data_IF_639136251663
#
_entry.id   IF_639136251663
#
_cell.length_a   1.000
_cell.length_b   1.000
_cell.length_c   1.000
_cell.angle_alpha   90.00
_cell.angle_beta   90.00
_cell.angle_gamma   90.00
#
_symmetry.space_group_name_H-M   'P 1'
#
loop_
_entity.id
_entity.type
_entity.pdbx_description
1 polymer ?
#
# COMPACT_ATOMS: atom_id res chain seq x y z
N UNK A 1 -13.47 1.21 -20.08
CA UNK A 1 -13.65 2.77 -19.03
C UNK A 1 -13.54 3.91 -19.76
N UNK A 2 -14.33 4.94 -19.89
CA UNK A 2 -13.89 6.38 -20.87
C UNK A 2 -13.96 7.44 -19.84
N UNK A 3 -14.48 6.81 -18.72
CA UNK A 3 -14.41 8.25 -17.49
C UNK A 3 -12.97 7.94 -16.68
N UNK A 4 -12.24 8.92 -16.61
CA UNK A 4 -11.42 9.10 -15.61
C UNK A 4 -11.68 9.52 -14.14
N UNK A 5 -11.29 8.60 -13.41
CA UNK A 5 -11.59 8.87 -12.05
C UNK A 5 -9.83 7.76 -11.27
N UNK A 6 -9.99 7.90 -9.74
CA UNK A 6 -9.45 7.64 -9.19
C UNK A 6 -8.37 6.51 -9.19
N UNK A 7 -9.52 5.19 -9.50
CA UNK A 7 -9.35 4.04 -9.94
C UNK A 7 -9.10 3.37 -11.35
N UNK A 8 -9.17 4.43 -12.28
CA UNK A 8 -8.78 4.01 -13.58
C UNK A 8 -7.55 3.17 -13.69
N UNK A 9 -6.56 3.24 -13.11
CA UNK A 9 -5.17 2.62 -13.18
C UNK A 9 -5.30 1.33 -13.24
N UNK A 10 -6.40 1.13 -11.94
CA UNK A 10 -6.61 -0.64 -11.89
C UNK A 10 -7.24 -0.99 -13.40
N UNK A 11 -7.91 -0.73 -13.84
CA UNK A 11 -8.34 -1.12 -15.93
C UNK A 11 -6.62 -0.87 -16.74
N UNK A 12 -6.16 0.24 -16.34
CA UNK A 12 -4.68 0.37 -16.88
C UNK A 12 -3.75 -0.72 -16.33
N UNK A 13 -4.01 -1.75 -15.45
CA UNK A 13 -3.11 -2.43 -14.52
C UNK A 13 -3.34 -3.96 -15.43
N UNK A 14 -4.68 -4.44 -15.31
CA UNK A 14 -5.07 -5.28 -16.07
C UNK A 14 -4.77 -5.02 -17.24
N UNK A 15 -4.81 -4.04 -18.20
CA UNK A 15 -3.77 -4.33 -20.06
C UNK A 15 -2.20 -4.65 -19.64
N UNK A 16 -1.93 -3.81 -18.57
CA UNK A 16 -0.34 -4.54 -18.36
C UNK A 16 -0.03 -5.82 -18.44
N UNK A 17 -0.81 -6.25 -17.23
CA UNK A 17 -0.28 -7.64 -16.98
C UNK A 17 -1.09 -8.83 -18.30
N UNK A 18 -2.52 -8.34 -18.64
CA UNK A 18 -2.39 -8.92 -20.52
C UNK A 18 -1.58 -8.99 -20.86
N UNK A 19 -0.43 -7.94 -21.20
CA UNK A 19 0.46 -7.79 -22.22
C UNK A 19 1.77 -7.71 -21.59
N UNK A 20 2.16 -8.78 -20.40
CA UNK A 20 3.40 -8.74 -19.76
C UNK A 20 4.27 -7.75 -19.05
N UNK A 21 3.68 -6.61 -19.06
CA UNK A 21 3.91 -5.49 -18.61
C UNK A 21 4.07 -5.59 -16.96
N UNK A 22 3.22 -6.44 -16.03
CA UNK A 22 3.36 -6.35 -14.39
C UNK A 22 4.38 -6.35 -14.22
N UNK A 23 5.57 -6.56 -14.78
CA UNK A 23 6.67 -5.91 -13.84
C UNK A 23 7.23 -4.60 -13.54
N UNK A 24 6.02 -3.25 -14.23
CA UNK A 24 6.51 -2.39 -14.01
C UNK A 24 5.65 -1.44 -13.44
N UNK A 25 5.99 -0.77 -12.39
CA UNK A 25 4.94 0.26 -11.76
C UNK A 25 4.44 1.14 -12.51
N UNK A 26 3.24 1.45 -11.74
CA UNK A 26 2.66 2.49 -12.02
C UNK A 26 2.69 3.96 -11.58
N UNK A 27 2.96 5.25 -12.02
CA UNK A 27 3.18 6.75 -11.37
C UNK A 27 1.85 7.17 -11.47
N UNK A 28 1.49 8.03 -10.84
CA UNK A 28 0.18 8.98 -10.43
C UNK A 28 0.95 10.17 -10.37
N UNK A 29 1.04 10.68 -11.32
CA UNK A 29 1.69 12.13 -11.62
C UNK A 29 0.78 13.71 -11.30
N UNK A 30 0.02 12.98 -11.23
CA UNK A 30 -1.10 14.79 -10.94
C UNK A 30 -2.49 14.06 -10.20
N UNK A 31 -2.05 13.64 -9.08
CA UNK A 31 -3.02 13.39 -7.99
C UNK A 31 -4.21 14.53 -7.48
N UNK A 32 -5.56 14.45 -7.47
CA UNK A 32 -5.95 15.54 -7.18
C UNK A 32 -7.68 15.75 -6.97
N UNK A 33 -8.36 16.06 -6.17
CA UNK A 33 -10.02 16.68 -6.54
C UNK A 33 -9.99 18.05 -7.08
N UNK A 34 -11.13 18.03 -8.09
CA UNK A 34 -11.19 19.57 -8.39
C UNK A 34 -12.74 20.33 -7.24
N UNK A 35 -12.08 21.03 -6.72
CA UNK A 35 -13.00 21.70 -5.59
C UNK A 35 -12.83 22.99 -5.94
N UNK A 36 -13.64 23.28 -7.21
CA UNK A 36 -14.10 24.19 -8.25
C UNK A 36 -15.45 24.46 -6.92
N UNK A 37 -15.44 26.48 -7.02
CA UNK A 37 -16.82 26.52 -6.47
C UNK A 37 -17.81 26.48 -6.99
N UNK A 38 -19.28 27.05 -6.09
CA UNK A 38 -20.16 26.30 -7.16
C UNK A 38 -20.26 27.70 -8.05
N UNK A 39 -21.45 27.88 -9.17
CA UNK A 39 -21.42 28.62 -9.97
C UNK A 39 -22.28 29.70 -9.54
N UNK A 40 -22.81 30.10 -8.54
CA UNK A 40 -22.82 30.85 -7.36
C UNK A 40 -22.18 31.66 -6.59
N UNK A 41 -20.93 31.30 -6.50
CA UNK A 41 -20.07 31.89 -6.06
C UNK A 41 -18.87 32.42 -6.67
N UNK A 42 -18.78 31.36 -7.88
CA UNK A 42 -17.64 31.85 -9.30
C UNK A 42 -18.32 31.66 -10.42
N UNK A 43 -18.87 32.74 -11.30
CA UNK A 43 -19.59 31.99 -12.27
C UNK A 43 -18.96 31.26 -13.84
N UNK A 44 -17.71 32.03 -14.12
CA UNK A 44 -17.49 31.27 -14.90
C UNK A 44 -15.66 30.88 -14.89
N UNK A 45 -16.43 29.61 -14.33
CA UNK A 45 -14.35 28.68 -15.19
C UNK A 45 -14.28 27.74 -15.75
N UNK A 46 -13.52 27.70 -16.41
CA UNK A 46 -13.18 26.66 -17.85
C UNK A 46 -13.12 25.40 -17.13
N UNK A 47 -13.81 24.48 -18.14
CA UNK A 47 -13.00 23.02 -17.80
C UNK A 47 -13.77 22.73 -16.45
N UNK A 48 -14.70 23.47 -16.03
CA UNK A 48 -15.56 23.15 -14.44
C UNK A 48 -15.79 22.16 -13.98
N UNK A 49 -16.29 20.76 -15.07
CA UNK A 49 -16.88 19.72 -14.77
C UNK A 49 -15.89 18.59 -15.34
N UNK A 50 -15.00 18.57 -16.41
CA UNK A 50 -13.91 17.87 -17.09
C UNK A 50 -13.07 16.96 -15.82
N UNK A 51 -13.30 17.09 -14.28
CA UNK A 51 -12.41 16.62 -13.80
C UNK A 51 -13.14 16.22 -12.34
N UNK A 52 -14.93 16.27 -12.74
CA UNK A 52 -15.84 15.93 -11.56
C UNK A 52 -16.05 17.29 -11.08
N UNK A 53 -16.77 17.45 -9.84
CA UNK A 53 -16.80 19.04 -8.93
C UNK A 53 -16.94 17.86 -7.31
N UNK A 54 -16.07 18.39 -6.27
CA UNK A 54 -16.15 18.50 -5.37
C UNK A 54 -16.02 19.77 -4.09
N UNK A 55 -16.57 19.93 -2.97
CA UNK A 55 -15.82 20.79 -1.88
C UNK A 55 -14.97 20.41 -1.73
N UNK A 56 -14.41 21.96 -1.00
CA UNK A 56 -12.73 21.63 -0.66
C UNK A 56 -12.44 21.28 0.44
N UNK A 57 -13.45 20.73 1.11
CA UNK A 57 -13.24 20.21 2.45
C UNK A 57 -13.93 18.27 1.83
N UNK A 58 -14.32 18.30 0.74
CA UNK A 58 -14.28 16.56 0.27
C UNK A 58 -12.65 16.42 -0.46
N UNK A 59 -12.48 17.39 -0.85
CA UNK A 59 -11.02 17.00 -1.78
C UNK A 59 -10.22 16.87 -0.54
N UNK A 60 -9.92 17.71 0.82
CA UNK A 60 -9.20 17.64 1.97
C UNK A 60 -9.95 16.15 2.39
N UNK A 61 -10.47 15.22 2.63
CA UNK A 61 -11.18 14.55 3.22
C UNK A 61 -10.56 13.02 2.39
N UNK A 62 -10.52 13.35 0.93
CA UNK A 62 -10.49 12.44 -0.37
C UNK A 62 -8.54 11.97 -0.48
N UNK A 63 -8.03 12.92 -0.23
CA UNK A 63 -6.88 13.28 -0.55
C UNK A 63 -5.86 12.10 0.54
N UNK A 64 -5.62 11.93 1.66
CA UNK A 64 -5.65 11.16 2.35
C UNK A 64 -6.06 9.56 2.53
N UNK A 65 -7.20 9.98 1.98
CA UNK A 65 -7.74 8.11 1.85
C UNK A 65 -7.08 7.70 0.44
N UNK A 66 -6.77 8.35 -0.07
CA UNK A 66 -6.50 8.04 -1.47
C UNK A 66 -4.91 7.74 -1.17
N UNK A 67 -4.48 8.27 -0.76
CA UNK A 67 -2.96 7.57 -0.53
C UNK A 67 -3.15 6.62 0.43
N UNK A 68 -3.76 6.42 1.58
CA UNK A 68 -3.72 5.08 2.20
C UNK A 68 -4.49 4.15 1.16
N UNK A 69 -5.09 4.13 0.39
CA UNK A 69 -5.51 3.07 0.03
C UNK A 69 -4.65 2.64 -1.42
N UNK A 70 -4.24 3.71 -1.30
CA UNK A 70 -2.95 3.39 -3.01
C UNK A 70 -1.75 2.30 -2.15
N UNK A 71 -1.46 2.71 -0.77
CA UNK A 71 -0.41 1.51 0.06
C UNK A 71 -1.47 0.29 0.21
N UNK A 72 -2.30 0.30 0.63
CA UNK A 72 -2.77 -0.95 0.97
C UNK A 72 -3.53 -1.59 0.30
N UNK A 73 -3.77 -1.43 -1.05
CA UNK A 73 -4.91 -1.92 -2.52
C UNK A 73 -3.82 -2.16 -3.24
N UNK A 74 -2.84 -1.57 -3.44
CA UNK A 74 -2.44 -1.06 -5.06
C UNK A 74 -0.77 -1.23 -5.10
N UNK A 75 -0.14 -2.62 -4.97
CA UNK A 75 1.37 -2.77 -4.79
C UNK A 75 1.82 -2.78 -6.35
N UNK A 76 0.94 -1.99 -7.55
CA UNK A 76 1.80 -1.74 -8.33
C UNK A 76 2.05 0.14 -8.35
N UNK A 77 1.94 0.48 -7.56
CA UNK A 77 1.65 1.89 -7.57
C UNK A 77 2.79 2.51 -6.82
N UNK A 78 3.80 2.71 -7.72
CA UNK A 78 5.10 3.69 -7.05
C UNK A 78 4.83 4.58 -6.52
N UNK A 79 5.56 6.10 -7.02
CA UNK A 79 5.43 7.34 -6.62
C UNK A 79 3.86 8.30 -7.20
N UNK A 80 3.31 8.25 -5.67
CA UNK A 80 2.26 9.37 -6.24
C UNK A 80 2.60 10.67 -5.69
N UNK A 81 2.67 11.52 -7.06
CA UNK A 81 2.28 13.17 -6.53
C UNK A 81 1.06 13.66 -6.60
N UNK A 82 1.20 14.32 -5.77
CA UNK A 82 0.04 15.68 -5.69
C UNK A 82 0.07 16.48 -6.67
N UNK A 83 -0.13 17.13 -7.52
CA UNK A 83 -0.56 17.85 -8.78
C UNK A 83 0.71 18.89 -8.58
N UNK A 84 0.13 19.82 -7.55
CA UNK A 84 0.84 20.80 -7.07
C UNK A 84 0.44 21.60 -5.56
N UNK A 85 1.46 22.55 -5.02
CA UNK A 85 1.46 22.97 -3.56
C UNK A 85 0.86 24.55 -4.14
N UNK A 86 0.98 25.66 -5.09
CA UNK A 86 0.30 26.41 -5.53
C UNK A 86 0.66 27.50 -6.60
N UNK A 87 0.12 28.07 -7.03
CA UNK A 87 0.81 29.48 -8.19
C UNK A 87 0.73 30.11 -8.38
N UNK A 88 1.53 31.31 -9.02
CA UNK A 88 2.46 32.25 -8.28
C UNK A 88 1.15 33.87 -8.40
N UNK A 89 0.03 33.37 -8.70
CA UNK A 89 -0.42 34.31 -8.58
C UNK A 89 -2.27 34.25 -9.24
N UNK A 90 -3.13 34.67 -9.37
CA UNK A 90 -4.93 34.37 -9.30
C UNK A 90 -5.16 34.65 -10.93
N UNK A 91 -4.27 34.35 -11.83
CA UNK A 91 -4.39 35.10 -13.22
C UNK A 91 -5.17 34.00 -14.08
N UNK A 92 -5.06 32.80 -13.53
CA UNK A 92 -5.51 31.75 -13.65
C UNK A 92 -7.20 31.12 -13.21
N UNK A 93 -7.91 31.79 -12.54
CA UNK A 93 -8.81 31.59 -11.44
C UNK A 93 -10.08 31.40 -12.06
N UNK A 94 -10.11 31.39 -13.53
CA UNK A 94 -10.90 31.52 -14.10
C UNK A 94 -10.67 29.66 -14.74
N UNK A 95 -10.31 28.63 -14.68
CA UNK A 95 -9.75 27.55 -14.90
C UNK A 95 -9.80 27.17 -13.99
N UNK A 96 -10.45 25.65 -13.97
CA UNK A 96 -10.77 24.70 -13.54
C UNK A 96 -9.25 24.03 -12.24
N UNK A 97 -8.46 24.00 -13.21
CA UNK A 97 -7.22 23.44 -12.70
C UNK A 97 -6.40 24.71 -11.52
N UNK A 98 -6.44 25.88 -11.55
CA UNK A 98 -6.47 26.59 -11.02
C UNK A 98 -6.94 26.00 -9.29
N UNK A 99 -7.75 25.30 -8.74
CA UNK A 99 -8.22 24.92 -7.46
C UNK A 99 -7.55 23.61 -6.76
N UNK A 100 -6.98 22.91 -7.57
CA UNK A 100 -6.32 21.62 -7.07
C UNK A 100 -5.19 22.29 -6.12
N UNK A 101 -4.89 23.78 -5.52
CA UNK A 101 -3.42 23.67 -5.00
C UNK A 101 -3.64 23.59 -3.39
N UNK A 102 -2.68 23.81 -2.92
CA UNK A 102 -3.10 23.33 -1.47
C UNK A 102 -2.93 24.62 -0.79
N UNK A 103 -2.50 26.06 -1.65
CA UNK A 103 -2.20 27.20 -0.61
C UNK A 103 -2.62 27.94 -1.81
N UNK A 104 -3.34 29.23 -1.35
CA UNK A 104 -3.65 29.91 -2.17
C UNK A 104 -2.18 31.07 -2.70
N UNK A 105 -2.07 31.79 -3.63
CA UNK A 105 -0.49 32.56 -4.57
C UNK A 105 -0.57 33.07 -3.22
N UNK A 106 -0.74 33.69 -1.56
CA UNK A 106 -0.17 34.35 -0.45
C UNK A 106 0.40 33.31 0.10
N UNK A 107 -0.13 32.24 0.16
CA UNK A 107 0.30 31.28 1.33
C UNK A 107 -0.62 31.14 2.40
N UNK A 108 -2.18 31.46 1.93
CA UNK A 108 -3.25 30.82 2.66
C UNK A 108 -3.67 29.25 2.57
N UNK A 109 -3.36 28.89 3.79
CA UNK A 109 -3.56 27.15 3.27
C UNK A 109 -4.93 27.00 3.57
N UNK A 110 -5.63 26.17 2.06
CA UNK A 110 -6.36 25.31 1.89
C UNK A 110 -6.82 24.10 2.83
N UNK A 111 -8.04 23.82 3.18
CA UNK A 111 -8.11 22.55 3.85
C UNK A 111 -7.50 21.54 3.55
N UNK A 112 -7.44 21.18 2.38
CA UNK A 112 -6.32 20.06 2.11
C UNK A 112 -4.87 20.10 2.68
N UNK A 113 -4.23 21.18 2.73
CA UNK A 113 -3.34 21.25 3.54
C UNK A 113 -2.62 20.40 4.91
N UNK A 114 -3.76 21.23 5.82
CA UNK A 114 -4.30 20.85 7.28
C UNK A 114 -3.92 19.19 7.24
N UNK A 115 -5.13 18.94 6.35
CA UNK A 115 -5.65 17.00 5.96
C UNK A 115 -4.40 16.32 5.55
N UNK A 116 -3.63 16.74 4.36
CA UNK A 116 -2.43 15.89 4.48
C UNK A 116 -1.25 16.32 5.20
N UNK A 117 -1.17 17.38 5.99
CA UNK A 117 -0.05 17.80 6.88
C UNK A 117 -0.70 16.66 7.96
N UNK A 118 -1.90 16.64 8.65
CA UNK A 118 -2.05 15.40 9.34
C UNK A 118 -1.89 14.13 9.22
N UNK A 119 -2.21 13.58 8.56
CA UNK A 119 -2.10 12.27 7.82
C UNK A 119 -0.66 11.95 7.52
N UNK A 120 0.35 13.01 6.64
CA UNK A 120 2.10 12.51 7.20
C UNK A 120 2.48 12.53 8.25
N UNK A 121 2.00 13.30 9.54
CA UNK A 121 2.75 13.53 10.78
C UNK A 121 2.17 12.34 11.60
N UNK A 122 0.74 11.76 11.47
CA UNK A 122 0.33 10.50 12.81
C UNK A 122 0.40 9.32 11.77
N UNK A 123 0.43 9.15 10.74
CA UNK A 123 0.66 7.66 9.98
C UNK A 123 1.70 7.28 10.26
N UNK A 124 1.43 5.94 11.36
CA UNK A 124 2.45 4.73 11.72
C UNK A 124 3.12 4.01 10.07
N UNK A 125 3.86 4.01 9.61
CA UNK A 125 4.79 4.01 8.60
C UNK A 125 4.45 2.38 8.88
N UNK A 126 4.14 1.94 8.06
CA UNK A 126 3.53 0.38 7.67
C UNK A 126 3.68 0.10 6.40
N UNK A 127 4.37 -1.11 5.93
CA UNK A 127 4.23 -2.41 4.58
C UNK A 127 3.10 -3.21 4.39
N UNK A 128 2.28 -2.27 3.67
CA UNK A 128 1.38 -2.72 3.21
C UNK A 128 1.81 -4.21 1.91
N UNK A 129 0.66 -4.88 1.19
CA UNK A 129 1.12 -5.53 0.19
C UNK A 129 2.05 -5.44 -0.98
N UNK A 130 3.36 -5.87 -1.18
CA UNK A 130 4.36 -5.38 -2.25
C UNK A 130 5.67 -5.84 -1.89
N UNK A 131 6.55 -5.35 -2.60
CA UNK A 131 7.97 -5.67 -2.33
C UNK A 131 8.47 -4.36 -1.67
N UNK A 132 9.83 -4.34 -0.63
CA UNK A 132 9.79 -3.40 -0.11
C UNK A 132 11.27 -3.41 -0.17
N UNK A 133 12.48 -1.86 -0.21
CA UNK A 133 13.63 -2.41 0.06
C UNK A 133 14.10 -2.07 0.94
N UNK A 134 15.07 -2.75 2.24
CA UNK A 134 15.40 -2.28 3.44
C UNK A 134 16.08 -0.63 3.51
N UNK A 135 15.47 0.42 2.14
CA UNK A 135 15.53 1.44 3.03
C UNK A 135 14.48 2.08 2.84
N UNK A 136 12.94 1.34 2.74
CA UNK A 136 11.78 1.96 2.56
C UNK A 136 11.86 2.95 3.58
N UNK A 137 11.22 4.04 3.26
CA UNK A 137 10.80 5.14 4.67
C UNK A 137 10.58 4.60 5.72
N UNK A 138 9.23 3.80 5.18
CA UNK A 138 9.14 3.07 6.49
C UNK A 138 9.35 1.52 7.39
N UNK A 139 10.76 1.56 7.40
CA UNK A 139 11.67 0.63 7.63
C UNK A 139 12.52 1.49 8.53
N UNK A 140 12.90 1.02 9.73
CA UNK A 140 13.79 2.05 10.80
C UNK A 140 15.32 0.90 10.64
N UNK A 141 16.67 2.01 11.01
CA UNK A 141 17.69 1.26 10.31
C UNK A 141 18.34 1.59 11.44
N UNK A 142 19.87 0.99 12.13
CA UNK A 142 20.25 2.08 13.29
C UNK A 142 21.39 2.65 11.93
N UNK A 143 21.93 3.45 13.50
CA UNK A 143 22.59 4.46 12.76
C UNK A 143 24.35 4.59 12.25
N UNK A 144 24.47 3.44 12.00
CA UNK A 144 25.41 3.12 11.43
C UNK A 144 25.07 2.12 9.96
N UNK A 145 24.02 2.17 9.92
CA UNK A 145 23.37 1.09 8.54
C UNK A 145 24.20 1.73 7.24
N UNK A 146 24.59 0.63 6.21
CA UNK A 146 25.40 1.10 5.06
C UNK A 146 24.42 0.31 4.17
N UNK A 147 23.76 1.50 2.83
CA UNK A 147 23.56 0.88 2.13
C UNK A 147 24.43 0.87 0.93
N UNK A 148 24.60 0.05 0.76
CA UNK A 148 25.48 -0.46 -0.60
C UNK A 148 24.76 -0.76 -2.25
N UNK A 149 24.84 -0.83 -3.25
CA UNK A 149 25.02 -1.01 -4.57
C UNK A 149 25.07 -2.97 -4.78
N UNK A 150 24.14 -3.61 -5.07
CA UNK A 150 24.75 -4.50 -4.75
C UNK A 150 23.84 -5.68 -6.61
N UNK A 151 24.49 -6.17 -7.49
CA UNK A 151 23.76 -6.97 -8.86
C UNK A 151 23.38 -7.87 -8.35
N UNK A 152 23.12 -8.27 -7.65
CA UNK A 152 22.36 -9.67 -6.71
C UNK A 152 20.92 -9.62 -6.15
N UNK A 153 21.18 -8.28 -5.97
CA UNK A 153 19.80 -7.59 -4.87
C UNK A 153 18.69 -7.28 -5.56
N UNK A 154 17.67 -7.41 -5.20
CA UNK A 154 16.05 -7.25 -5.99
C UNK A 154 15.90 -6.53 -7.02
N UNK A 155 16.25 -4.96 -6.43
CA UNK A 155 16.08 -4.09 -7.03
C UNK A 155 17.86 -3.28 -6.75
N UNK A 156 18.66 -3.75 -6.83
CA UNK A 156 19.92 -3.65 -6.99
C UNK A 156 21.01 -2.91 -5.68
N UNK A 157 20.20 -2.95 -4.30
CA UNK A 157 20.52 -2.39 -3.21
C UNK A 157 20.13 -2.93 -2.22
N UNK A 158 21.37 -3.47 -1.25
CA UNK A 158 21.80 -3.80 0.36
C UNK A 158 21.43 -3.24 1.20
N UNK A 159 20.99 -3.41 2.53
CA UNK A 159 21.16 -3.17 3.58
C UNK A 159 22.13 -3.57 4.55
N UNK A 160 22.88 -2.91 4.66
CA UNK A 160 24.29 -3.85 6.12
C UNK A 160 23.97 -2.77 7.08
N UNK A 161 23.47 -3.71 8.42
CA UNK A 161 22.76 -3.00 9.58
C UNK A 161 22.59 -4.06 10.74
N UNK A 162 23.03 -3.68 12.11
CA UNK A 162 22.56 -4.77 12.77
C UNK A 162 21.56 -4.32 13.42
N UNK A 163 20.51 -3.67 13.19
CA UNK A 163 18.88 -3.75 13.36
C UNK A 163 18.58 -2.83 12.36
N UNK A 164 17.08 -3.80 12.14
CA UNK A 164 15.99 -3.07 11.53
C UNK A 164 14.53 -3.26 11.66
N UNK A 165 13.69 -2.14 12.33
CA UNK A 165 12.61 -2.60 12.74
C UNK A 165 11.36 -1.88 11.48
N UNK A 166 10.09 -2.27 11.34
CA UNK A 166 9.47 -2.34 11.14
C UNK A 166 8.07 -2.75 11.42
N UNK A 167 6.67 -1.93 10.64
CA UNK A 167 5.56 -2.43 10.70
C UNK A 167 5.35 -2.79 9.35
N UNK A 168 4.25 -4.05 9.30
CA UNK A 168 3.96 -4.68 8.29
C UNK A 168 2.55 -5.42 8.38
N UNK A 169 1.55 -5.18 7.23
CA UNK A 169 0.14 -5.31 7.16
C UNK A 169 -0.14 -6.34 5.96
N UNK A 170 -0.44 -7.75 6.24
CA UNK A 170 -0.70 -8.95 5.40
C UNK A 170 -0.66 -10.45 5.89
N UNK A 171 -1.25 -11.08 5.09
CA UNK A 171 -1.36 -12.75 6.15
C UNK A 171 0.46 -13.24 5.80
N UNK A 172 1.16 -13.00 4.64
CA UNK A 172 2.37 -13.64 4.76
C UNK A 172 3.74 -12.57 4.38
N UNK A 173 4.71 -12.87 5.50
CA UNK A 173 5.94 -11.37 5.35
C UNK A 173 7.20 -12.42 5.02
N UNK A 174 7.79 -11.86 4.19
CA UNK A 174 8.86 -12.91 4.06
C UNK A 174 10.48 -11.52 4.24
N UNK A 175 11.40 -12.18 4.06
CA UNK A 175 12.03 -11.17 3.70
C UNK A 175 13.84 -11.54 3.48
N UNK A 176 14.43 -11.26 2.29
CA UNK A 176 15.59 -11.51 1.63
C UNK A 176 17.03 -10.78 2.27
N UNK A 177 17.71 -12.25 3.08
CA UNK A 177 18.96 -11.38 3.83
C UNK A 177 20.09 -12.20 2.43
N UNK A 178 21.36 -11.36 2.85
CA UNK A 178 22.39 -11.91 2.05
C UNK A 178 23.67 -11.71 2.94
N UNK A 179 24.62 -12.77 2.69
CA UNK A 179 25.80 -13.07 3.99
C UNK A 179 25.48 -14.05 4.60
N UNK A 180 26.38 -15.06 4.81
CA UNK A 180 25.89 -16.33 5.31
C UNK A 180 26.54 -16.66 6.85
N UNK A 181 27.08 -15.36 7.04
CA UNK A 181 28.11 -15.28 8.72
C UNK A 181 27.09 -14.74 9.56
N UNK A 182 26.06 -14.54 9.64
CA UNK A 182 24.96 -13.84 10.55
C UNK A 182 23.39 -13.94 9.99
N UNK A 183 22.76 -14.64 11.39
CA UNK A 183 21.40 -14.82 11.15
C UNK A 183 20.87 -13.73 12.23
N UNK A 184 20.09 -12.91 12.03
CA UNK A 184 19.24 -11.95 13.11
C UNK A 184 17.84 -13.20 14.24
N UNK A 185 18.38 -12.06 14.95
CA UNK A 185 17.06 -12.73 16.01
C UNK A 185 16.13 -11.58 15.74
N UNK A 186 14.72 -12.62 15.51
CA UNK A 186 13.66 -11.96 14.91
C UNK A 186 12.77 -11.76 16.02
N UNK A 187 12.31 -10.41 16.50
CA UNK A 187 11.16 -10.33 17.24
C UNK A 187 10.10 -9.62 17.08
N UNK A 188 8.73 -10.45 16.82
CA UNK A 188 7.44 -9.86 16.49
C UNK A 188 6.93 -9.56 17.79
N UNK A 189 5.88 -8.24 18.02
CA UNK A 189 5.71 -7.70 18.99
C UNK A 189 6.44 -7.66 20.18
N UNK A 190 7.62 -7.81 20.11
CA UNK A 190 8.22 -7.64 20.98
C UNK A 190 8.83 -9.14 21.58
N UNK A 191 8.29 -10.27 21.19
CA UNK A 191 8.41 -11.71 21.17
C UNK A 191 9.45 -12.17 20.41
N UNK A 192 10.47 -12.50 21.00
CA UNK A 192 11.61 -13.59 19.98
C UNK A 192 10.99 -14.92 19.32
N UNK A 193 11.35 -14.88 18.02
CA UNK A 193 11.35 -15.96 16.96
C UNK A 193 12.74 -16.29 16.50
N UNK A 194 12.76 -17.65 16.73
CA UNK A 194 14.07 -18.04 16.20
C UNK A 194 14.35 -18.59 15.04
N UNK A 195 14.98 -17.51 13.80
CA UNK A 195 14.81 -18.01 12.27
C UNK A 195 15.04 -19.17 12.12
N UNK A 196 15.88 -19.68 12.70
CA UNK A 196 16.08 -21.29 12.07
C UNK A 196 15.22 -22.50 12.87
N UNK A 197 14.05 -21.91 12.97
CA UNK A 197 12.66 -22.58 12.88
C UNK A 197 11.88 -22.68 11.80
N UNK A 198 12.17 -21.42 11.03
CA UNK A 198 11.48 -21.36 10.01
C UNK A 198 12.23 -21.84 8.66
N UNK A 199 11.52 -22.05 7.62
CA UNK A 199 11.63 -22.80 6.46
C UNK A 199 12.41 -21.86 5.28
N UNK A 200 13.89 -21.25 6.22
CA UNK A 200 14.94 -20.55 5.12
C UNK A 200 15.30 -21.28 3.86
N UNK A 201 15.34 -21.25 2.73
CA UNK A 201 14.91 -21.41 1.50
C UNK A 201 16.54 -20.40 0.96
N UNK A 202 17.78 -20.84 0.19
CA UNK A 202 18.61 -20.35 -0.36
C UNK A 202 17.96 -19.78 -2.05
N UNK A 203 18.63 -18.31 -2.19
CA UNK A 203 18.04 -17.68 -3.14
C UNK A 203 18.91 -18.26 -4.10
N UNK A 204 18.46 -19.12 -5.73
CA UNK A 204 19.10 -19.53 -6.41
C UNK A 204 19.97 -18.41 -6.94
N UNK A 205 21.80 -18.89 -7.37
CA UNK A 205 22.71 -18.06 -8.03
C UNK A 205 22.94 -17.16 -7.01
N UNK A 206 22.50 -17.07 -5.70
CA UNK A 206 23.23 -16.04 -4.92
C UNK A 206 23.71 -16.33 -3.42
N UNK A 207 24.33 -15.51 -2.78
CA UNK A 207 24.56 -15.96 -1.27
C UNK A 207 23.68 -15.81 -0.56
N UNK A 208 21.88 -15.36 -1.15
CA UNK A 208 20.93 -15.08 -0.40
C UNK A 208 20.01 -15.71 0.37
N UNK A 209 19.54 -15.69 1.37
CA UNK A 209 18.63 -16.44 1.92
C UNK A 209 17.06 -16.02 1.86
N UNK A 210 15.93 -16.84 1.27
CA UNK A 210 14.40 -15.92 1.89
C UNK A 210 13.76 -16.84 3.09
N UNK A 211 13.74 -16.21 4.03
CA UNK A 211 12.80 -16.56 4.88
C UNK A 211 11.37 -16.02 5.02
N UNK A 212 10.84 -16.64 5.24
CA UNK A 212 9.27 -16.62 5.88
C UNK A 212 9.05 -16.38 6.87
N UNK A 213 9.16 -15.24 7.20
CA UNK A 213 8.80 -14.57 8.88
C UNK A 213 7.65 -14.44 9.65
N UNK A 214 6.47 -14.64 9.29
CA UNK A 214 5.01 -14.46 9.68
C UNK A 214 3.84 -15.09 8.52
N UNK A 215 2.79 -16.05 8.90
CA UNK A 215 2.40 -16.38 8.79
C UNK A 215 0.79 -16.14 9.06
N UNK A 216 -0.60 -15.90 8.24
CA UNK A 216 -1.88 -15.99 9.10
C UNK A 216 -3.07 -15.91 7.75
N UNK A 217 -4.20 -16.63 8.43
CA UNK A 217 -5.40 -16.75 7.52
C UNK A 217 -5.97 -15.24 7.36
N UNK A 218 -5.55 -14.10 8.08
CA UNK A 218 -6.00 -13.11 7.56
C UNK A 218 -5.18 -11.82 8.07
N UNK A 219 -4.71 -11.04 7.24
CA UNK A 219 -4.30 -9.82 7.07
C UNK A 219 -4.06 -9.33 8.86
N UNK A 220 -2.77 -9.03 9.31
CA UNK A 220 -2.82 -8.71 11.02
C UNK A 220 -1.40 -7.49 10.23
N UNK A 221 -1.85 -7.07 11.67
CA UNK A 221 -0.35 -5.62 11.24
C UNK A 221 0.45 -6.45 12.45
N UNK A 222 1.69 -6.73 12.59
CA UNK A 222 2.72 -6.37 13.60
C UNK A 222 3.90 -6.06 13.70
N UNK A 223 4.77 -5.00 14.76
CA UNK A 223 5.73 -4.81 14.35
C UNK A 223 7.31 -6.07 14.65
N UNK A 224 7.92 -5.87 13.09
CA UNK A 224 9.10 -6.55 13.68
C UNK A 224 10.36 -5.87 13.50
N UNK A 225 11.31 -7.09 14.55
CA UNK A 225 12.60 -6.42 14.55
C UNK A 225 13.31 -7.56 14.33
N UNK A 226 14.22 -7.05 13.79
CA UNK A 226 15.96 -8.37 12.85
C UNK A 226 16.61 -7.26 13.87
N UNK A 227 17.47 -8.41 15.08
CA UNK A 227 19.19 -7.54 15.32
C UNK A 227 20.28 -8.71 14.90
N UNK A 228 21.07 -7.94 15.14
CA UNK A 228 22.09 -9.43 15.68
C UNK A 228 23.32 -8.66 16.47
N UNK A 229 22.65 -8.39 17.65
CA UNK A 229 23.88 -7.64 18.82
C UNK A 229 25.28 -6.52 18.22
N UNK A 230 26.48 -7.49 18.17
CA UNK A 230 27.81 -6.58 17.73
C UNK A 230 28.16 -7.13 16.89
N UNK A 231 27.41 -7.80 15.96
CA UNK A 231 27.44 -8.83 14.08
C UNK A 231 26.53 -7.61 13.38
N UNK A 232 26.80 -7.37 12.13
CA UNK A 232 25.84 -6.75 11.28
C UNK A 232 25.43 -7.86 10.41
N UNK A 233 24.35 -7.94 9.38
CA UNK A 233 23.31 -8.87 8.49
C UNK A 233 23.31 -7.72 7.16
N UNK A 234 23.22 -8.51 6.52
CA UNK A 234 22.46 -8.06 5.20
C UNK A 234 21.05 -8.03 5.26
N UNK A 235 20.39 -7.03 4.64
CA UNK A 235 19.01 -7.52 4.33
C UNK A 235 18.18 -6.67 2.73
N UNK A 236 18.11 -7.23 1.91
CA UNK A 236 18.10 -6.55 0.67
C UNK A 236 16.33 -6.26 0.94
N UNK A 237 15.24 -7.06 0.59
CA UNK A 237 14.02 -7.10 0.91
C UNK A 237 13.09 -7.42 1.50
N UNK A 238 11.92 -6.92 2.15
CA UNK A 238 10.92 -7.15 2.85
C UNK A 238 9.44 -7.52 1.75
N UNK A 239 9.31 -8.37 1.73
CA UNK A 239 8.28 -8.94 0.89
C UNK A 239 6.92 -9.00 1.68
N UNK A 240 6.09 -8.49 1.64
CA UNK A 240 4.20 -8.54 2.23
C UNK A 240 3.22 -8.93 1.40
N UNK A 241 2.61 -10.07 1.52
CA UNK A 241 1.57 -10.58 0.95
C UNK A 241 0.23 -10.59 1.64
N UNK A 242 -0.86 -9.69 0.92
CA UNK A 242 -2.23 -10.14 1.50
C UNK A 242 -3.15 -11.11 0.82
N UNK A 243 -3.19 -12.85 1.45
CA UNK A 243 -3.81 -13.77 0.67
C UNK A 243 -5.27 -13.75 0.95
N UNK A 244 -5.55 -12.65 2.40
CA UNK A 244 -6.61 -12.91 3.04
C UNK A 244 -8.31 -13.48 2.23
N UNK A 245 -8.37 -13.00 0.88
CA UNK A 245 -9.49 -13.48 0.28
C UNK A 245 -9.18 -14.83 -0.15
N UNK A 246 -8.08 -15.57 -0.54
CA UNK A 246 -7.53 -16.64 -1.41
C UNK A 246 -8.08 -17.77 0.30
N UNK A 247 -7.51 -17.44 1.01
CA UNK A 247 -7.39 -18.28 2.42
C UNK A 247 -8.68 -18.74 3.15
N UNK A 248 -9.25 -17.75 2.86
CA UNK A 248 -11.05 -17.40 2.94
C UNK A 248 -12.09 -18.04 2.50
N UNK A 249 -11.70 -17.64 0.79
CA UNK A 249 -12.58 -18.14 -0.23
C UNK A 249 -13.25 -19.18 0.14
N UNK A 250 -12.48 -20.57 0.24
CA UNK A 250 -13.24 -22.24 0.18
C UNK A 250 -14.10 -22.27 1.56
N UNK A 251 -13.60 -21.72 2.71
CA UNK A 251 -14.56 -21.52 3.60
C UNK A 251 -15.66 -21.17 3.94
N UNK A 252 -15.82 -20.19 3.15
CA UNK A 252 -16.92 -19.00 2.85
C UNK A 252 -17.85 -19.72 1.58
N UNK A 253 -17.26 -20.13 0.97
CA UNK A 253 -17.69 -20.83 -0.60
C UNK A 253 -18.56 -22.27 0.20
N UNK A 254 -17.99 -23.04 1.01
CA UNK A 254 -18.60 -24.16 1.75
C UNK A 254 -19.64 -23.84 2.48
N UNK A 255 -19.58 -22.58 3.66
CA UNK A 255 -20.70 -22.57 4.66
C UNK A 255 -21.87 -21.64 3.75
N UNK A 256 -21.85 -21.11 2.51
CA UNK A 256 -22.79 -20.43 1.86
C UNK A 256 -23.55 -22.15 1.14
N UNK A 257 -22.66 -22.81 0.70
CA UNK A 257 -23.04 -23.80 -0.10
C UNK A 257 -24.61 -24.88 1.34
N UNK A 258 -23.31 -24.98 2.26
CA UNK A 258 -23.98 -25.83 3.44
C UNK A 258 -25.51 -25.18 3.56
N UNK A 259 -25.03 -24.27 4.23
CA UNK A 259 -26.38 -22.78 4.48
C UNK A 259 -27.83 -23.60 3.32
N UNK A 260 -27.45 -22.71 2.19
CA UNK A 260 -28.20 -23.22 1.43
C UNK A 260 -28.62 -24.42 0.96
N UNK A 261 -27.74 -25.51 1.14
CA UNK A 261 -28.03 -26.80 1.55
C UNK A 261 -29.35 -27.05 2.29
N UNK A 262 -28.90 -26.41 3.61
CA UNK A 262 -30.04 -26.50 4.94
C UNK A 262 -31.19 -25.93 4.33
N UNK A 263 -31.29 -24.54 4.18
CA UNK A 263 -32.58 -23.96 3.44
C UNK A 263 -33.12 -24.78 2.68
N UNK A 264 -32.72 -25.62 1.70
CA UNK A 264 -33.68 -26.24 0.78
C UNK A 264 -34.18 -27.59 1.06
N UNK A 265 -33.53 -28.53 2.32
CA UNK A 265 -33.92 -29.35 3.14
C UNK A 265 -35.10 -28.86 4.06
N UNK A 266 -34.85 -27.46 4.51
CA UNK A 266 -36.22 -27.35 5.39
C UNK A 266 -37.04 -26.92 4.71
N UNK A 267 -37.63 -26.09 3.50
CA UNK A 267 -38.54 -25.58 2.82
C UNK A 267 -38.63 -26.88 1.98
N UNK A 268 -38.28 -27.73 1.61
CA UNK A 268 -38.79 -29.36 0.79
C UNK A 268 -39.74 -30.22 2.18
N UNK A 269 -38.96 -29.95 3.86
CA UNK A 269 -39.55 -30.22 4.66
C UNK A 269 -40.74 -30.13 5.01
N UNK A 270 -40.82 -28.51 4.46
CA UNK A 270 -42.34 -27.83 5.27
C UNK A 270 -43.27 -28.14 3.39
N UNK A 271 -42.72 -28.19 2.49
CA UNK A 271 -43.47 -28.03 1.62
C UNK A 271 -44.41 -29.70 1.49
N UNK A 272 -43.21 -30.75 1.68
CA UNK A 272 -43.77 -31.87 1.70
C UNK A 272 -45.09 -32.08 3.39
N UNK A 273 -45.03 -31.56 4.52
CA UNK A 273 -45.80 -31.36 5.37
C UNK A 273 -47.18 -30.51 4.67
N UNK A 274 -47.09 -29.78 4.06
CA UNK A 274 -48.06 -28.66 3.56
C UNK A 274 -49.05 -29.76 2.34
N UNK A 275 -48.26 -30.28 1.46
CA UNK A 275 -49.13 -30.91 0.73
C UNK A 275 -48.77 -32.69 0.77
N UNK A 276 -49.27 -33.54 1.69
CA UNK A 276 -49.29 -34.88 1.89
C UNK A 276 -50.48 -35.74 1.02
#
# INVERSE_FOLDING_TARGET
PTTVNYARHVYIRDIMVANGDEHKPIWISEAGWNPVPEPSEVAEVDARYNFGQVSDEQAARYAPIAYQRAQEDWPWIGPMFYWFFRLPDESRSNESMYYFRFADPDFTPRPIYASMRNYITTQTPTLYAGVHQAEDWAVTLSDDAVVSDDDDAQFGRVVRTNEVIFSARGTDVTINLFGADVFPILEIDGNPVELWMLNMRSIPDSFGYTAPIYQSNTAETHTYRLFADDRQFSIDSITVIDRTFENLFGLVAGAVIGIGGLVIVVVAALWRRRHP
#
